data_IF_477455272348
#
_entry.id   IF_477455272348
#
_cell.length_a   1.000
_cell.length_b   1.000
_cell.length_c   1.000
_cell.angle_alpha   90.00
_cell.angle_beta   90.00
_cell.angle_gamma   90.00
#
_symmetry.space_group_name_H-M   'P 1'
#
loop_
_entity.id
_entity.type
_entity.pdbx_description
1 polymer ?
#
# COMPACT_ATOMS: atom_id res chain seq x y z
N UNK A 1 -26.32 -1.03 -0.95
CA UNK A 1 -25.07 -2.08 -1.63
C UNK A 1 -23.96 -1.69 -2.66
N UNK A 2 -24.50 -0.40 -3.18
CA UNK A 2 -23.37 -0.03 -4.32
C UNK A 2 -22.23 0.57 -3.83
N UNK A 3 -22.12 1.41 -2.51
CA UNK A 3 -20.88 1.77 -1.88
C UNK A 3 -19.98 0.96 -1.58
N UNK A 4 -20.38 0.34 -0.98
CA UNK A 4 -19.10 -0.81 -0.59
C UNK A 4 -18.41 -1.48 -1.45
N UNK A 5 -18.86 -1.65 -2.75
CA UNK A 5 -18.43 -2.27 -4.14
C UNK A 5 -17.19 -0.99 -4.66
N UNK A 6 -17.95 0.09 -4.33
CA UNK A 6 -17.24 0.99 -5.32
C UNK A 6 -16.09 1.44 -4.70
N UNK A 7 -16.01 1.09 -3.29
CA UNK A 7 -14.69 1.38 -1.90
C UNK A 7 -13.32 0.16 -2.69
N UNK A 8 -14.02 -0.96 -2.41
CA UNK A 8 -13.06 -2.35 -2.63
C UNK A 8 -12.41 -2.13 -4.29
N UNK A 9 -13.63 -1.45 -5.41
CA UNK A 9 -12.99 -1.77 -6.60
C UNK A 9 -11.78 -0.43 -6.46
N UNK A 10 -12.18 1.13 -6.10
CA UNK A 10 -11.51 1.95 -5.86
C UNK A 10 -9.93 1.50 -5.24
N UNK A 11 -9.97 0.38 -3.82
CA UNK A 11 -8.83 0.11 -3.58
C UNK A 11 -8.15 -1.13 -4.76
N UNK A 12 -8.78 -2.29 -5.06
CA UNK A 12 -8.48 -3.06 -6.20
C UNK A 12 -7.04 -2.11 -7.08
N UNK A 13 -7.59 -1.15 -7.77
CA UNK A 13 -7.27 -0.66 -9.03
C UNK A 13 -6.36 0.23 -8.53
N UNK A 14 -6.11 1.13 -7.12
CA UNK A 14 -5.01 1.16 -6.77
C UNK A 14 -4.01 0.71 -6.24
N UNK A 15 -4.07 -0.35 -5.32
CA UNK A 15 -3.64 -1.58 -5.01
C UNK A 15 -2.49 -2.14 -6.44
N UNK A 16 -3.20 -2.47 -7.54
CA UNK A 16 -2.69 -2.90 -8.40
C UNK A 16 -1.32 -2.08 -8.99
N UNK A 17 -2.00 -0.80 -9.20
CA UNK A 17 -1.20 0.34 -9.53
C UNK A 17 0.13 0.34 -8.78
N UNK A 18 0.08 0.43 -7.40
CA UNK A 18 0.99 0.60 -6.48
C UNK A 18 1.84 -1.02 -6.23
N UNK A 19 1.56 -2.08 -6.45
CA UNK A 19 2.10 -3.24 -6.74
C UNK A 19 2.98 -3.28 -7.89
N UNK A 20 2.45 -3.00 -8.97
CA UNK A 20 2.72 -2.41 -10.17
C UNK A 20 4.32 -1.79 -10.48
N UNK A 21 3.94 -0.27 -9.55
CA UNK A 21 5.48 0.49 -9.02
C UNK A 21 6.60 -0.30 -8.13
N UNK A 22 5.84 -1.35 -7.35
CA UNK A 22 6.60 -1.46 -6.15
C UNK A 22 7.62 -2.81 -7.15
N UNK A 23 7.08 -3.22 -8.08
CA UNK A 23 7.61 -4.47 -9.29
C UNK A 23 8.75 -3.68 -9.92
N UNK A 24 8.43 -2.78 -10.77
CA UNK A 24 8.98 -1.92 -11.33
C UNK A 24 10.44 -1.03 -10.77
N UNK A 25 10.05 -0.70 -9.42
CA UNK A 25 11.32 -0.19 -8.36
C UNK A 25 12.15 -1.05 -8.00
N UNK A 26 11.31 -2.46 -7.90
CA UNK A 26 12.39 -3.99 -7.18
C UNK A 26 13.40 -4.15 -8.54
N UNK A 27 12.46 -4.02 -9.87
CA UNK A 27 13.43 -4.42 -10.79
C UNK A 27 14.60 -3.77 -11.17
N UNK A 28 14.46 -2.15 -10.93
CA UNK A 28 15.25 -1.09 -11.46
C UNK A 28 16.52 -1.25 -10.29
N UNK A 29 15.85 -1.17 -9.10
CA UNK A 29 17.34 -1.42 -8.12
C UNK A 29 17.73 -2.62 -7.90
N UNK A 30 17.85 -4.09 -8.88
CA UNK A 30 18.62 -5.30 -9.11
C UNK A 30 18.83 -5.64 -7.56
N UNK A 31 17.50 -6.21 -7.14
CA UNK A 31 17.21 -6.87 -6.17
C UNK A 31 17.57 -6.32 -4.80
N UNK A 32 17.97 -5.06 -4.58
CA UNK A 32 18.04 -4.88 -3.14
C UNK A 32 16.99 -4.37 -2.60
N UNK A 33 16.93 -5.47 -1.39
CA UNK A 33 15.55 -5.68 -0.51
C UNK A 33 14.98 -4.87 0.13
N UNK A 34 16.39 -3.57 0.64
CA UNK A 34 15.21 -2.43 1.19
C UNK A 34 14.50 -1.51 0.30
N UNK A 35 14.62 -1.34 -1.39
CA UNK A 35 14.02 -0.51 -2.34
C UNK A 35 12.50 -0.61 -2.38
N UNK A 36 12.13 -1.95 -2.09
CA UNK A 36 11.00 -2.71 -2.42
C UNK A 36 9.54 -2.57 -1.01
N UNK A 37 10.65 -1.83 0.14
CA UNK A 37 9.24 -1.08 1.17
C UNK A 37 9.33 0.00 1.13
N UNK A 38 9.73 0.99 0.53
CA UNK A 38 10.00 2.23 0.29
C UNK A 38 8.06 2.30 -0.47
N UNK A 39 7.51 2.00 -1.10
CA UNK A 39 5.92 2.44 -1.35
C UNK A 39 5.21 1.67 -0.10
N UNK A 40 5.51 0.91 0.73
CA UNK A 40 4.75 0.31 1.77
C UNK A 40 4.98 1.38 3.22
N UNK A 41 5.83 1.88 3.15
CA UNK A 41 6.63 2.70 4.26
C UNK A 41 5.98 4.54 3.40
N UNK A 42 6.08 5.02 2.92
CA UNK A 42 5.56 5.89 2.02
C UNK A 42 3.70 6.29 2.56
N UNK A 43 3.11 4.92 2.19
CA UNK A 43 1.89 4.44 2.75
C UNK A 43 1.37 4.23 4.02
N UNK A 44 2.49 3.80 4.98
CA UNK A 44 1.79 3.78 6.57
C UNK A 44 1.90 5.16 6.78
N UNK A 45 3.09 6.35 6.49
CA UNK A 45 3.02 7.79 6.98
C UNK A 45 1.94 8.47 6.82
N UNK A 46 1.71 8.25 5.63
CA UNK A 46 0.00 8.61 5.12
C UNK A 46 -0.85 8.33 5.57
N UNK A 47 -1.12 7.01 5.93
CA UNK A 47 -1.83 6.53 6.74
C UNK A 47 -2.21 6.81 8.06
N UNK A 48 -0.99 6.97 8.75
CA UNK A 48 -0.82 7.51 9.89
C UNK A 48 -1.66 9.17 10.04
N UNK A 49 -0.74 9.70 9.10
CA UNK A 49 -1.27 11.13 9.10
C UNK A 49 -2.56 11.21 8.48
N UNK A 50 -3.26 10.38 7.97
CA UNK A 50 -4.80 10.52 7.99
C UNK A 50 -5.32 10.28 9.15
N UNK A 51 -5.34 9.38 9.96
CA UNK A 51 -5.80 9.32 11.21
C UNK A 51 -5.29 10.26 11.71
N UNK A 52 -4.30 10.64 12.32
CA UNK A 52 -3.94 11.76 13.28
C UNK A 52 -5.27 12.72 12.85
N UNK A 53 -5.27 13.48 11.45
CA UNK A 53 -6.00 14.35 10.85
C UNK A 53 -7.66 14.24 11.22
N UNK A 54 -7.64 12.77 10.91
CA UNK A 54 -9.53 12.39 11.40
C UNK A 54 -9.82 12.49 12.93
N UNK A 55 -8.88 12.12 13.71
CA UNK A 55 -8.92 12.20 15.20
C UNK A 55 -9.25 13.71 15.42
N UNK A 56 -8.12 14.50 15.20
CA UNK A 56 -7.76 15.74 16.07
C UNK A 56 -8.63 17.16 15.66
N UNK A 57 -8.56 17.13 14.15
CA UNK A 57 -8.83 18.25 13.44
C UNK A 57 -10.49 17.97 12.95
N UNK A 58 -11.66 17.72 13.73
CA UNK A 58 -12.94 17.69 13.37
C UNK A 58 -13.71 18.50 13.23
N UNK A 59 -13.97 19.01 12.42
CA UNK A 59 -14.72 20.21 11.59
C UNK A 59 -15.70 19.43 10.64
N UNK A 60 -16.77 19.16 10.97
CA UNK A 60 -17.90 18.32 10.39
C UNK A 60 -17.86 17.37 8.67
N UNK A 61 -17.33 17.99 7.93
CA UNK A 61 -17.33 16.68 6.76
C UNK A 61 -15.87 17.05 6.30
N UNK A 62 -14.70 17.20 6.61
CA UNK A 62 -13.61 16.93 6.37
C UNK A 62 -13.41 15.73 6.69
N UNK A 63 -13.68 15.21 8.14
CA UNK A 63 -13.48 13.82 8.69
C UNK A 63 -14.17 13.24 8.12
N UNK A 64 -15.30 12.83 7.74
CA UNK A 64 -15.45 11.81 6.42
C UNK A 64 -14.20 11.51 5.78
N UNK A 65 -13.88 12.82 4.74
CA UNK A 65 -13.36 12.17 3.91
C UNK A 65 -11.63 11.82 4.78
N UNK A 66 -11.56 12.10 5.60
CA UNK A 66 -9.93 12.15 5.93
C UNK A 66 -9.93 10.74 6.62
N UNK A 67 -10.96 10.42 7.00
CA UNK A 67 -11.35 8.83 7.53
C UNK A 67 -11.77 7.89 6.40
N UNK A 68 -12.39 7.81 5.46
CA UNK A 68 -12.57 7.22 4.13
C UNK A 68 -11.30 7.06 3.82
N UNK A 69 -10.26 8.30 3.67
CA UNK A 69 -9.06 8.30 2.83
C UNK A 69 -7.82 7.27 4.02
N UNK A 70 -8.13 7.28 5.27
CA UNK A 70 -7.40 6.71 5.89
C UNK A 70 -7.74 4.59 5.53
N UNK A 71 -9.04 4.79 5.38
CA UNK A 71 -9.48 3.45 5.62
C UNK A 71 -9.10 2.80 3.81
N UNK A 72 -9.56 3.88 2.65
CA UNK A 72 -8.85 3.11 1.76
C UNK A 72 -7.31 3.15 2.18
N UNK A 73 -6.00 4.00 2.01
CA UNK A 73 -4.91 3.83 2.44
C UNK A 73 -4.61 2.81 3.45
N UNK A 74 -5.25 2.33 4.03
CA UNK A 74 -4.97 1.18 4.80
C UNK A 74 -5.34 0.07 4.10
N UNK A 75 -6.23 -0.41 3.11
CA UNK A 75 -6.32 -1.27 2.69
C UNK A 75 -5.29 -1.43 1.31
N UNK A 76 -5.23 -0.27 0.56
CA UNK A 76 -3.73 -0.54 -0.24
C UNK A 76 -2.35 -0.53 0.51
N UNK A 77 -2.18 -0.62 1.70
CA UNK A 77 -1.51 -0.78 2.99
C UNK A 77 -0.96 -2.08 3.13
N UNK A 78 -2.15 -2.58 3.23
CA UNK A 78 -2.45 -4.62 3.19
C UNK A 78 -1.86 -5.14 1.95
N UNK A 79 -2.31 -4.22 1.11
CA UNK A 79 -1.94 -5.13 -0.38
C UNK A 79 -0.41 -4.58 -1.05
N UNK A 80 -0.05 -3.62 -0.66
CA UNK A 80 1.88 -3.24 -0.78
C UNK A 80 2.38 -4.43 0.29
N UNK A 81 2.08 -4.56 1.50
CA UNK A 81 2.46 -5.43 2.30
C UNK A 81 2.23 -6.61 1.82
N UNK A 82 1.33 -7.07 1.51
CA UNK A 82 1.15 -8.39 0.76
C UNK A 82 2.17 -8.86 -0.45
N UNK A 83 2.54 -7.50 -1.40
CA UNK A 83 3.08 -7.61 -2.42
C UNK A 83 4.78 -7.71 -2.18
N UNK A 84 4.91 -6.71 -0.86
CA UNK A 84 6.18 -7.09 -0.43
C UNK A 84 6.60 -8.41 0.10
N UNK A 85 5.51 -8.88 0.72
CA UNK A 85 6.22 -10.74 1.06
C UNK A 85 6.14 -11.78 0.17
N UNK A 86 5.30 -11.61 -1.23
CA UNK A 86 5.28 -12.13 -2.21
C UNK A 86 6.99 -12.06 -3.20
N UNK A 87 7.21 -10.80 -3.20
CA UNK A 87 8.53 -10.32 -3.89
C UNK A 87 9.94 -11.18 -3.31
N UNK A 88 9.29 -11.36 -1.33
CA UNK A 88 10.13 -11.76 -0.98
C UNK A 88 10.76 -13.12 -0.86
N UNK A 89 10.30 -13.75 -1.54
CA UNK A 89 9.39 -15.70 -1.23
C UNK A 89 10.16 -15.54 -2.57
N UNK A 90 9.53 -15.35 -3.47
CA UNK A 90 10.31 -14.91 -4.98
C UNK A 90 11.72 -14.99 -5.01
N UNK A 91 12.23 -14.00 -4.81
CA UNK A 91 13.48 -13.55 -4.43
C UNK A 91 14.78 -14.67 -3.62
N UNK A 92 13.89 -15.12 -2.68
CA UNK A 92 14.23 -16.18 -1.38
C UNK A 92 14.64 -17.17 -2.68
N UNK A 93 13.76 -17.96 -3.29
CA UNK A 93 13.54 -18.62 -4.18
C UNK A 93 13.99 -19.07 -5.22
N UNK A 94 14.52 -17.89 -6.09
CA UNK A 94 15.75 -17.62 -7.17
C UNK A 94 17.06 -17.87 -6.40
N UNK A 95 17.44 -17.00 -5.48
CA UNK A 95 18.20 -17.41 -5.08
C UNK A 95 19.02 -18.46 -4.27
N UNK A 96 18.21 -19.56 -3.85
CA UNK A 96 18.20 -20.88 -3.72
C UNK A 96 17.89 -21.94 -4.92
N UNK A 97 17.99 -21.39 -6.49
CA UNK A 97 18.17 -22.15 -7.36
C UNK A 97 19.40 -22.08 -7.94
N UNK A 98 20.31 -21.20 -7.61
CA UNK A 98 21.51 -20.92 -7.87
C UNK A 98 22.69 -21.79 -6.94
N UNK A 99 22.39 -22.64 -5.80
CA UNK A 99 23.03 -23.43 -4.86
C UNK A 99 22.96 -24.89 -5.60
#
# INVERSE_FOLDING_TARGET
MAVGIRMITLIAVIGILVSGLQVIIWRLSKEKVFFKYIPTIVLLIVTIVCVIKAVWFSTGMEDLAYFITALLAFGVLIISLVTGIVIDIVTKSKRQNYV
#
